data_IF_449345601092
#
_entry.id   IF_449345601092
#
_cell.length_a   1.000
_cell.length_b   1.000
_cell.length_c   1.000
_cell.angle_alpha   90.00
_cell.angle_beta   90.00
_cell.angle_gamma   90.00
#
_symmetry.space_group_name_H-M   'P 1'
#
loop_
_entity.id
_entity.type
_entity.pdbx_description
1 polymer ?
#
# COMPACT_ATOMS: atom_id res chain seq x y z
N UNK A 1 39.42 -5.16 -14.41
CA UNK A 1 38.63 -4.03 -14.80
C UNK A 1 37.31 -4.46 -14.74
N UNK A 2 36.64 -3.07 -14.02
CA UNK A 2 35.70 -2.81 -13.37
C UNK A 2 34.33 -3.29 -14.17
N UNK A 3 33.48 -3.78 -13.92
CA UNK A 3 32.18 -4.26 -14.03
C UNK A 3 31.65 -3.03 -13.70
N UNK A 4 30.75 -2.12 -14.60
CA UNK A 4 30.22 -0.80 -14.79
C UNK A 4 28.63 -1.77 -14.77
N UNK A 5 28.24 -1.42 -13.18
CA UNK A 5 26.73 -2.00 -12.74
C UNK A 5 25.55 -1.24 -13.58
N UNK A 6 25.07 -1.85 -14.56
CA UNK A 6 24.00 -1.66 -15.54
C UNK A 6 22.58 -1.55 -15.29
N UNK A 7 22.34 -1.13 -14.14
CA UNK A 7 20.97 -1.19 -12.94
C UNK A 7 20.37 0.15 -13.41
N UNK A 8 21.19 1.19 -13.69
CA UNK A 8 20.77 2.40 -14.69
C UNK A 8 19.98 2.75 -15.41
N UNK A 9 20.14 1.70 -16.38
CA UNK A 9 19.16 1.80 -18.06
C UNK A 9 18.09 1.61 -18.21
N UNK A 10 17.45 0.19 -16.81
CA UNK A 10 15.84 0.37 -17.32
C UNK A 10 15.06 1.13 -16.63
N UNK A 11 15.64 2.16 -16.16
CA UNK A 11 14.86 3.55 -15.63
C UNK A 11 13.73 4.18 -16.54
N UNK A 12 12.54 3.76 -15.92
CA UNK A 12 11.65 4.21 -16.97
C UNK A 12 10.79 5.67 -16.48
N UNK A 13 10.46 6.77 -17.33
CA UNK A 13 10.47 7.97 -16.77
C UNK A 13 8.92 8.11 -17.49
N UNK A 14 8.15 8.82 -16.30
CA UNK A 14 6.68 9.17 -16.77
C UNK A 14 6.89 10.71 -17.08
N UNK A 15 6.91 11.08 -18.29
CA UNK A 15 6.22 12.38 -19.22
C UNK A 15 4.99 12.98 -19.49
N UNK A 16 4.89 14.09 -18.61
CA UNK A 16 3.32 14.09 -19.15
C UNK A 16 3.61 15.77 -19.78
N UNK A 17 2.91 15.24 -21.13
CA UNK A 17 3.27 15.85 -22.36
C UNK A 17 1.66 17.05 -22.84
N UNK A 18 1.69 18.07 -23.34
CA UNK A 18 0.42 18.67 -24.39
C UNK A 18 0.60 19.18 -25.52
N UNK A 19 0.35 18.49 -26.30
CA UNK A 19 0.15 18.76 -27.77
C UNK A 19 -0.93 20.41 -28.46
N UNK A 20 0.02 21.25 -28.74
CA UNK A 20 -0.65 22.40 -29.07
C UNK A 20 -0.84 22.11 -30.88
N UNK A 21 -1.62 21.27 -31.07
CA UNK A 21 -2.24 21.52 -32.59
C UNK A 21 -2.14 22.87 -33.12
N UNK A 22 -1.39 23.38 -34.20
CA UNK A 22 -1.44 24.19 -35.03
C UNK A 22 -2.36 23.70 -36.32
N UNK A 23 -3.08 23.50 -36.52
CA UNK A 23 -3.94 23.34 -37.69
C UNK A 23 -5.27 24.15 -37.77
N UNK A 24 -5.60 25.22 -38.36
CA UNK A 24 -7.29 25.61 -38.87
C UNK A 24 -8.09 26.17 -37.98
N UNK A 25 -8.61 27.23 -37.55
CA UNK A 25 -10.01 28.13 -37.71
C UNK A 25 -10.62 26.72 -36.76
N UNK A 26 -10.68 25.37 -35.66
CA UNK A 26 -11.05 24.84 -35.06
C UNK A 26 -10.50 24.84 -33.64
N UNK A 27 -11.38 25.22 -32.18
CA UNK A 27 -11.12 25.35 -31.29
C UNK A 27 -9.98 24.13 -30.93
N UNK A 28 -9.16 24.88 -30.14
CA UNK A 28 -7.58 24.41 -29.37
C UNK A 28 -7.96 23.04 -29.08
N UNK A 29 -8.55 21.81 -29.49
CA UNK A 29 -8.14 20.97 -28.06
C UNK A 29 -6.75 20.39 -27.79
N UNK A 30 -6.82 20.81 -26.81
CA UNK A 30 -5.18 20.15 -26.10
C UNK A 30 -5.20 19.30 -25.42
N UNK A 31 -4.39 18.20 -26.40
CA UNK A 31 -4.53 16.85 -25.78
C UNK A 31 -3.39 16.51 -24.63
N UNK A 32 -3.38 16.08 -23.47
CA UNK A 32 -2.91 16.06 -22.33
C UNK A 32 -2.67 14.56 -22.64
N UNK A 33 -1.18 13.96 -22.91
CA UNK A 33 -0.87 12.64 -22.76
C UNK A 33 0.00 12.52 -22.23
N UNK A 34 0.46 11.16 -21.31
CA UNK A 34 1.22 10.68 -20.56
C UNK A 34 2.29 9.79 -21.06
N UNK A 35 3.11 9.71 -21.54
CA UNK A 35 4.28 8.81 -22.08
C UNK A 35 5.05 8.34 -20.67
N UNK A 36 5.85 7.04 -21.36
CA UNK A 36 6.67 5.95 -20.73
C UNK A 36 7.91 6.18 -21.55
N UNK A 37 9.14 6.49 -21.10
CA UNK A 37 10.19 6.97 -21.27
C UNK A 37 11.35 6.30 -21.10
N UNK A 38 11.52 5.46 -21.59
CA UNK A 38 13.31 4.65 -20.47
C UNK A 38 14.43 5.87 -20.57
N UNK A 39 15.17 5.62 -19.73
CA UNK A 39 16.32 6.40 -19.18
C UNK A 39 17.48 6.64 -20.53
N UNK A 40 17.21 5.44 -21.21
CA UNK A 40 18.50 5.20 -22.38
C UNK A 40 17.60 6.57 -23.38
N UNK A 41 16.50 6.38 -23.95
CA UNK A 41 15.67 7.34 -24.62
C UNK A 41 15.26 8.48 -24.23
N UNK A 42 15.48 9.01 -23.14
CA UNK A 42 15.32 10.70 -22.79
C UNK A 42 15.20 11.85 -23.59
N UNK A 43 16.92 11.91 -24.15
CA UNK A 43 17.20 12.40 -24.82
C UNK A 43 16.74 12.92 -26.31
N UNK A 44 16.58 11.75 -26.84
CA UNK A 44 16.09 11.25 -28.53
C UNK A 44 14.88 12.06 -28.20
N UNK A 45 13.59 11.12 -27.48
CA UNK A 45 12.41 11.02 -27.04
C UNK A 45 11.87 13.17 -26.55
N UNK A 46 13.00 13.90 -25.87
CA UNK A 46 12.57 15.06 -25.60
C UNK A 46 13.00 16.05 -26.69
N UNK A 47 14.01 15.46 -27.37
CA UNK A 47 13.95 16.36 -28.83
C UNK A 47 12.71 15.72 -29.79
N UNK A 48 12.47 14.78 -29.96
CA UNK A 48 11.24 14.45 -31.15
C UNK A 48 10.17 15.03 -30.16
N UNK A 49 9.88 15.31 -28.93
CA UNK A 49 8.51 16.12 -28.75
C UNK A 49 8.53 17.92 -28.55
N UNK A 50 9.34 18.19 -28.75
CA UNK A 50 10.16 19.80 -28.62
C UNK A 50 9.95 19.94 -30.42
N UNK A 51 10.07 19.33 -31.16
CA UNK A 51 9.70 19.31 -32.61
C UNK A 51 8.15 18.92 -32.87
N UNK A 52 7.80 18.62 -32.12
CA UNK A 52 6.21 17.84 -32.50
C UNK A 52 5.53 19.65 -31.91
N UNK A 53 6.23 20.61 -31.42
CA UNK A 53 5.49 21.45 -30.43
C UNK A 53 4.98 21.33 -29.05
N UNK A 54 5.12 20.44 -29.02
CA UNK A 54 4.72 19.19 -27.37
C UNK A 54 5.69 20.23 -26.51
N UNK A 55 5.01 20.72 -25.71
CA UNK A 55 5.23 21.06 -23.71
C UNK A 55 5.09 19.62 -23.03
N UNK A 56 6.62 19.87 -22.27
CA UNK A 56 6.63 18.61 -21.04
C UNK A 56 6.14 19.84 -20.11
N UNK A 57 5.58 19.52 -19.47
CA UNK A 57 4.70 19.78 -17.97
C UNK A 57 5.26 18.98 -17.00
N UNK A 58 5.73 17.71 -16.98
CA UNK A 58 6.65 16.98 -15.88
C UNK A 58 7.27 15.77 -16.58
N UNK A 59 8.03 15.63 -15.94
CA UNK A 59 8.96 14.07 -15.96
C UNK A 59 9.45 13.75 -14.62
N UNK A 60 8.89 12.76 -14.07
CA UNK A 60 8.88 12.12 -13.03
C UNK A 60 9.74 10.31 -13.11
N UNK A 61 10.52 10.09 -12.63
CA UNK A 61 10.90 8.34 -12.56
C UNK A 61 9.58 7.72 -12.37
N UNK A 62 9.67 6.86 -12.81
CA UNK A 62 8.64 5.61 -12.44
C UNK A 62 9.32 4.96 -11.75
N UNK A 63 8.96 5.04 -10.54
CA UNK A 63 10.17 3.85 -9.69
C UNK A 63 9.51 2.90 -9.73
N UNK A 64 10.31 1.47 -10.21
CA UNK A 64 9.93 0.14 -9.86
C UNK A 64 9.41 -0.11 -8.32
N UNK A 65 10.03 0.73 -7.63
CA UNK A 65 9.39 0.59 -6.14
C UNK A 65 8.26 0.93 -5.75
N UNK A 66 7.94 2.24 -6.40
CA UNK A 66 6.28 2.70 -6.02
C UNK A 66 5.40 1.99 -6.69
N UNK A 67 5.48 0.96 -7.88
CA UNK A 67 4.52 0.25 -8.43
C UNK A 67 4.20 -1.24 -7.49
N UNK A 68 5.33 -1.21 -6.60
CA UNK A 68 5.30 -2.67 -5.70
C UNK A 68 4.81 -2.30 -4.07
N UNK A 69 5.30 -0.94 -4.01
CA UNK A 69 5.20 -0.40 -2.32
C UNK A 69 4.02 0.36 -2.92
N UNK A 70 2.76 0.09 -2.90
CA UNK A 70 1.48 1.08 -1.89
C UNK A 70 1.66 1.26 -0.93
N UNK A 71 2.18 2.14 0.30
CA UNK A 71 2.32 2.28 1.28
C UNK A 71 0.86 1.56 1.60
N UNK A 72 0.52 0.02 1.49
CA UNK A 72 -0.27 -0.90 2.50
C UNK A 72 0.33 -0.33 3.77
N UNK A 73 -0.15 0.10 5.00
CA UNK A 73 0.09 0.02 6.60
C UNK A 73 1.05 -1.00 6.39
N UNK A 74 1.94 -1.78 7.37
CA UNK A 74 2.70 -2.63 7.55
C UNK A 74 1.60 -3.82 7.97
N UNK A 75 1.44 -5.13 7.00
CA UNK A 75 0.22 -5.99 6.99
C UNK A 75 -0.30 -6.11 8.85
N UNK A 76 -1.26 -5.91 8.98
CA UNK A 76 -1.93 -5.47 10.19
C UNK A 76 -1.99 -7.07 10.90
N UNK A 77 -1.22 -6.81 12.31
CA UNK A 77 -1.21 -8.36 12.68
C UNK A 77 -2.43 -8.82 12.74
N UNK A 78 -2.95 -10.02 13.22
CA UNK A 78 -3.95 -11.19 13.77
C UNK A 78 -3.72 -10.45 14.93
N UNK A 79 -5.19 -10.53 15.28
CA UNK A 79 -5.85 -10.14 16.95
C UNK A 79 -6.70 -11.27 16.77
N UNK A 80 -6.50 -11.81 18.59
CA UNK A 80 -8.12 -12.99 18.80
C UNK A 80 -9.09 -11.89 19.80
N UNK A 81 -10.08 -10.82 19.50
CA UNK A 81 -10.78 -10.41 20.34
C UNK A 81 -11.46 -11.61 21.37
N UNK A 82 -11.47 -11.40 22.17
CA UNK A 82 -12.43 -12.12 23.25
C UNK A 82 -13.04 -10.67 24.11
N UNK A 83 -14.54 -10.85 23.77
CA UNK A 83 -15.57 -10.65 25.21
C UNK A 83 -16.27 -11.45 25.91
N UNK A 84 -16.68 -11.14 27.21
CA UNK A 84 -16.96 -11.71 28.17
C UNK A 84 -18.34 -10.90 28.91
N UNK A 85 -19.61 -11.48 29.56
CA UNK A 85 -20.33 -11.08 29.69
C UNK A 85 -20.27 -11.22 31.87
N UNK A 86 -19.65 -11.40 32.06
CA UNK A 86 -19.48 -11.33 33.49
C UNK A 86 -18.33 -12.03 34.17
N UNK A 87 -17.13 -10.98 34.29
CA UNK A 87 -17.53 -9.91 34.27
C UNK A 87 -17.53 -9.16 33.03
N UNK A 88 -17.95 -8.00 32.69
CA UNK A 88 -18.20 -7.30 31.59
C UNK A 88 -16.25 -7.31 30.65
N UNK A 89 -15.68 -7.42 29.83
CA UNK A 89 -14.56 -7.60 29.62
C UNK A 89 -14.34 -7.62 28.08
N UNK A 90 -13.55 -7.20 27.46
CA UNK A 90 -12.70 -7.06 26.22
C UNK A 90 -11.73 -7.00 25.88
N UNK A 91 -10.99 -7.87 25.67
CA UNK A 91 -9.37 -8.60 25.97
C UNK A 91 -9.00 -8.61 23.76
N UNK A 92 -7.87 -8.30 24.25
CA UNK A 92 -7.21 -8.45 22.60
C UNK A 92 -5.91 -9.94 22.99
N UNK A 93 -5.51 -10.21 22.49
CA UNK A 93 -4.38 -11.40 22.31
C UNK A 93 -3.61 -11.36 21.38
N UNK A 94 -2.40 -11.32 20.99
CA UNK A 94 -1.77 -10.97 20.17
C UNK A 94 -0.69 -10.13 19.78
N UNK A 95 0.16 -9.37 19.34
CA UNK A 95 -0.29 -9.60 17.77
C UNK A 95 0.68 -11.10 17.21
N UNK A 96 -0.28 -11.62 16.17
CA UNK A 96 -0.02 -12.95 15.72
C UNK A 96 0.74 -12.82 14.41
N UNK A 97 1.55 -13.64 13.58
CA UNK A 97 1.93 -13.54 12.29
C UNK A 97 0.91 -14.11 11.21
N UNK A 98 0.22 -14.70 11.88
CA UNK A 98 -0.73 -15.12 10.60
C UNK A 98 -2.59 -15.54 11.61
N UNK A 99 -3.19 -15.91 10.35
CA UNK A 99 -4.72 -16.20 11.59
C UNK A 99 -4.63 -17.80 11.92
N UNK A 100 -3.83 -18.58 11.32
CA UNK A 100 -3.93 -20.00 12.00
C UNK A 100 -2.96 -20.18 13.28
N UNK A 101 -1.89 -19.24 13.64
CA UNK A 101 -1.34 -18.97 14.62
C UNK A 101 -2.05 -18.34 16.52
N UNK A 102 -2.77 -17.49 15.61
CA UNK A 102 -3.98 -17.16 16.75
C UNK A 102 -5.08 -18.29 16.40
N UNK A 103 -5.46 -18.63 15.74
CA UNK A 103 -6.43 -19.74 15.71
C UNK A 103 -5.86 -21.39 17.07
N UNK A 104 -4.96 -21.20 16.54
CA UNK A 104 -3.93 -22.30 17.37
C UNK A 104 -3.64 -21.75 18.85
N UNK A 105 -3.78 -20.57 19.38
CA UNK A 105 -3.32 -19.79 20.45
C UNK A 105 -5.28 -19.89 21.37
N UNK A 106 -5.83 -19.44 20.54
CA UNK A 106 -7.61 -19.36 20.68
C UNK A 106 -7.23 -19.89 22.18
N UNK A 107 -7.85 -21.18 21.89
CA UNK A 107 -8.24 -22.01 23.01
C UNK A 107 -7.96 -22.12 24.13
N UNK A 108 -6.61 -21.95 24.26
CA UNK A 108 -5.95 -21.39 25.47
C UNK A 108 -6.72 -20.51 26.36
N UNK A 109 -6.03 -19.12 25.67
CA UNK A 109 -6.65 -18.41 26.37
C UNK A 109 -8.54 -18.36 26.37
N UNK A 110 -9.48 -19.12 25.87
CA UNK A 110 -10.51 -19.32 26.46
C UNK A 110 -10.84 -20.23 27.71
N UNK A 111 -10.28 -21.06 28.17
CA UNK A 111 -9.75 -22.22 29.00
C UNK A 111 -9.21 -21.30 30.35
N UNK A 112 -8.31 -20.25 30.18
CA UNK A 112 -8.27 -19.48 30.85
C UNK A 112 -8.93 -19.02 31.83
N UNK A 113 -9.68 -17.83 30.91
CA UNK A 113 -11.02 -17.34 31.21
C UNK A 113 -12.23 -17.98 31.82
N UNK A 114 -12.26 -19.39 31.28
CA UNK A 114 -13.43 -20.31 32.02
C UNK A 114 -12.92 -20.79 33.39
N UNK A 115 -11.81 -20.86 33.20
CA UNK A 115 -11.18 -21.20 34.90
C UNK A 115 -11.73 -20.13 35.54
N UNK A 116 -11.04 -18.67 35.46
CA UNK A 116 -11.10 -17.79 36.01
C UNK A 116 -12.71 -17.14 36.71
N UNK A 117 -14.08 -18.24 36.00
CA UNK A 117 -15.36 -17.98 35.70
C UNK A 117 -15.89 -17.32 35.27
N UNK A 118 -15.27 -16.55 34.13
CA UNK A 118 -15.52 -15.67 33.43
C UNK A 118 -16.39 -16.57 32.68
N UNK A 119 -18.16 -15.57 32.34
CA UNK A 119 -19.07 -16.03 32.10
C UNK A 119 -19.54 -15.39 30.27
N UNK A 120 -20.13 -15.80 29.47
CA UNK A 120 -20.74 -15.41 28.14
C UNK A 120 -19.55 -14.89 27.26
N UNK A 121 -18.70 -15.76 27.04
CA UNK A 121 -16.78 -15.23 26.65
C UNK A 121 -17.66 -16.17 24.69
N UNK A 122 -17.15 -14.99 24.02
CA UNK A 122 -17.22 -14.84 22.73
C UNK A 122 -15.86 -14.26 21.81
N UNK A 123 -15.32 -15.09 21.47
CA UNK A 123 -13.90 -14.69 20.65
C UNK A 123 -14.22 -14.69 18.87
N UNK A 124 -13.28 -13.43 18.13
CA UNK A 124 -13.21 -13.21 16.99
C UNK A 124 -11.54 -13.17 16.66
N UNK A 125 -11.41 -14.01 15.80
CA UNK A 125 -9.89 -13.61 14.85
C UNK A 125 -10.19 -12.42 13.76
N UNK A 126 -9.42 -11.53 13.97
CA UNK A 126 -9.37 -10.23 12.66
C UNK A 126 -8.25 -9.28 12.80
N UNK A 127 -7.52 -8.80 11.43
CA UNK A 127 -6.58 -8.08 11.24
C UNK A 127 -6.73 -6.96 12.17
N UNK A 128 -6.20 -6.03 13.13
CA UNK A 128 -6.52 -5.10 13.58
C UNK A 128 -4.97 -4.33 14.25
N UNK A 129 -5.07 -3.59 15.15
CA UNK A 129 -4.37 -2.26 16.27
C UNK A 129 -5.13 -2.07 17.09
N UNK A 130 -5.25 -2.39 18.14
CA UNK A 130 -6.05 -2.45 19.22
C UNK A 130 -5.01 -1.18 19.76
N UNK A 131 -5.53 -0.13 20.49
CA UNK A 131 -4.78 0.76 21.12
C UNK A 131 -5.12 0.40 22.54
N UNK A 132 -5.75 -0.43 23.27
CA UNK A 132 -6.15 -0.89 24.50
C UNK A 132 -6.17 -2.25 24.50
N UNK A 133 -5.64 -3.34 25.20
CA UNK A 133 -5.49 -4.58 25.45
C UNK A 133 -6.48 -5.14 26.35
N UNK A 134 -6.81 -4.61 27.21
CA UNK A 134 -7.74 -5.24 28.43
C UNK A 134 -8.73 -3.83 28.27
N UNK A 135 -10.16 -3.85 28.61
CA UNK A 135 -11.09 -2.82 28.78
C UNK A 135 -12.09 -3.77 29.54
N UNK A 136 -11.86 -3.07 31.14
CA UNK A 136 -12.93 -3.38 31.85
C UNK A 136 -14.64 -2.74 32.04
N UNK A 137 -15.88 -2.98 32.30
CA UNK A 137 -16.79 -2.33 32.21
C UNK A 137 -17.50 -2.95 33.93
N UNK A 138 -17.38 -1.73 33.85
CA UNK A 138 -18.45 -1.64 35.62
C UNK A 138 -19.99 -1.33 35.58
#
# INVERSE_FOLDING_TARGET
MLEANNQGENQIFLYEVVFSGSSGSLPQRFSRTVLRVPKSRMSQETQRLLRQGARILSIKPLDPEIVSIKPSLPPQPWWIEITTTQPKCLYYFGPFESFSEALSHQSGYIEDLQSESAVGINSEIKQCQPEVLTQEYF
#
